data_IF_168269964702
#
_entry.id   IF_168269964702
#
_cell.length_a   1.000
_cell.length_b   1.000
_cell.length_c   1.000
_cell.angle_alpha   90.00
_cell.angle_beta   90.00
_cell.angle_gamma   90.00
#
_symmetry.space_group_name_H-M   'P 1'
#
loop_
_entity.id
_entity.type
_entity.pdbx_description
1 polymer ?
#
# COMPACT_ATOMS: atom_id res chain seq x y z
N UNK A 1 15.95 12.04 -10.40
CA UNK A 1 15.03 12.29 -11.05
C UNK A 1 14.07 11.13 -10.82
N UNK A 2 14.73 9.78 -11.22
CA UNK A 2 13.78 8.40 -11.37
C UNK A 2 13.19 8.38 -9.65
N UNK A 3 14.20 8.85 -8.42
CA UNK A 3 14.14 7.96 -7.20
C UNK A 3 12.82 9.42 -6.67
N UNK A 4 12.75 10.24 -6.91
CA UNK A 4 12.05 11.13 -6.96
C UNK A 4 10.61 11.21 -7.42
N UNK A 5 10.36 10.53 -8.38
CA UNK A 5 9.16 10.44 -9.44
C UNK A 5 8.72 8.90 -8.45
N UNK A 6 9.22 8.00 -8.35
CA UNK A 6 9.02 6.61 -7.23
C UNK A 6 8.12 7.76 -5.84
N UNK A 7 8.98 8.29 -5.02
CA UNK A 7 8.72 9.02 -4.14
C UNK A 7 7.46 9.40 -3.85
N UNK A 8 7.60 10.41 -5.19
CA UNK A 8 6.01 11.29 -5.04
C UNK A 8 4.74 10.23 -5.32
N UNK A 9 4.77 9.23 -6.55
CA UNK A 9 3.65 8.38 -6.81
C UNK A 9 3.53 7.70 -5.53
N UNK A 10 4.35 7.24 -4.94
CA UNK A 10 4.50 6.24 -3.41
C UNK A 10 3.64 6.89 -2.10
N UNK A 11 3.78 8.34 -2.22
CA UNK A 11 3.23 9.55 -1.34
C UNK A 11 1.66 9.71 -1.98
N UNK A 12 1.47 9.65 -2.90
CA UNK A 12 0.02 10.29 -3.34
C UNK A 12 -1.04 8.87 -3.32
N UNK A 13 -0.09 7.63 -3.67
CA UNK A 13 -0.78 6.25 -3.46
C UNK A 13 -1.27 6.20 -1.42
N UNK A 14 -0.30 6.71 -0.73
CA UNK A 14 -0.29 5.85 0.28
C UNK A 14 -1.47 6.98 1.31
N UNK A 15 -1.37 8.31 0.67
CA UNK A 15 -2.33 9.18 0.95
C UNK A 15 -3.70 9.04 0.62
N UNK A 16 -3.88 8.53 -0.53
CA UNK A 16 -5.31 7.97 -0.93
C UNK A 16 -5.26 6.77 -0.38
N UNK A 17 -4.93 5.72 -0.50
CA UNK A 17 -5.40 5.09 0.59
C UNK A 17 -5.62 5.17 2.08
N UNK A 18 -5.07 5.92 2.92
CA UNK A 18 -5.42 6.27 4.10
C UNK A 18 -6.88 7.23 4.14
N UNK A 19 -7.21 7.78 3.49
CA UNK A 19 -8.40 8.06 3.35
C UNK A 19 -9.43 7.89 3.10
N UNK A 20 -9.80 6.32 2.81
CA UNK A 20 -10.19 5.27 3.42
C UNK A 20 -10.66 5.23 4.64
N UNK A 21 -9.55 5.37 5.45
CA UNK A 21 -9.38 5.48 6.57
C UNK A 21 -10.33 6.49 7.90
N UNK A 22 -10.33 7.19 7.01
CA UNK A 22 -10.65 8.66 7.72
C UNK A 22 -12.56 8.70 7.78
N UNK A 23 -13.11 7.32 6.67
CA UNK A 23 -14.19 7.17 7.00
C UNK A 23 -14.90 6.50 8.02
N UNK A 24 -13.68 5.62 8.77
CA UNK A 24 -14.45 4.97 10.23
C UNK A 24 -14.88 5.77 11.23
N UNK A 25 -14.47 6.81 11.26
CA UNK A 25 -15.42 7.81 12.06
C UNK A 25 -16.37 8.76 12.14
N UNK A 26 -17.32 8.17 10.74
CA UNK A 26 -18.39 8.98 10.39
C UNK A 26 -19.38 7.46 10.55
N UNK A 27 -20.45 8.66 10.85
CA UNK A 27 -21.64 7.46 11.93
C UNK A 27 -22.18 6.08 10.62
N UNK A 28 -22.20 6.94 9.21
CA UNK A 28 -23.05 6.40 8.25
C UNK A 28 -22.80 5.53 7.92
N UNK A 29 -23.18 4.09 7.69
CA UNK A 29 -22.77 2.68 6.85
C UNK A 29 -22.50 3.03 5.45
N UNK A 30 -21.86 3.60 5.25
CA UNK A 30 -21.58 4.12 3.45
C UNK A 30 -20.64 2.67 3.28
N UNK A 31 -20.76 1.84 1.90
CA UNK A 31 -19.72 1.10 1.61
C UNK A 31 -18.51 1.35 1.95
N UNK A 32 -17.80 2.48 1.88
CA UNK A 32 -16.73 2.72 1.80
C UNK A 32 -15.74 2.27 3.92
N UNK A 33 -17.31 3.00 4.77
CA UNK A 33 -16.70 2.29 5.59
C UNK A 33 -17.20 0.75 6.37
N UNK A 34 -17.67 0.28 5.89
CA UNK A 34 -17.54 -1.25 5.82
C UNK A 34 -16.21 -1.89 5.52
N UNK A 35 -15.80 -1.32 4.33
CA UNK A 35 -14.35 -1.78 3.76
C UNK A 35 -13.07 -1.40 4.96
N UNK A 36 -13.43 -0.22 5.13
CA UNK A 36 -12.80 0.42 6.33
C UNK A 36 -12.65 -0.33 7.19
N UNK A 37 -13.79 -0.77 7.84
CA UNK A 37 -14.30 -2.17 9.74
C UNK A 37 -13.61 -3.13 8.98
N UNK A 38 -13.58 -3.25 7.91
CA UNK A 38 -12.87 -5.22 7.18
C UNK A 38 -11.71 -5.08 7.07
N UNK A 39 -11.05 -3.91 6.74
CA UNK A 39 -9.41 -3.47 6.23
C UNK A 39 -8.71 -3.47 7.95
N UNK A 40 -9.60 -2.77 8.99
CA UNK A 40 -8.66 -2.35 10.16
C UNK A 40 -8.90 -3.75 11.37
N UNK A 41 -10.18 -4.34 10.99
CA UNK A 41 -10.48 -5.76 11.86
C UNK A 41 -10.13 -6.95 11.24
N UNK A 42 -10.88 -8.13 10.19
CA UNK A 42 -10.50 -8.74 9.93
C UNK A 42 -9.12 -9.02 9.19
N UNK A 43 -8.93 -8.20 8.25
CA UNK A 43 -7.99 -8.13 7.50
C UNK A 43 -6.75 -7.12 8.01
N UNK A 44 -6.60 -6.70 8.93
CA UNK A 44 -5.90 -5.38 9.63
C UNK A 44 -4.03 -6.19 9.45
N UNK A 45 -3.97 -7.89 9.46
CA UNK A 45 -2.35 -7.73 9.07
C UNK A 45 -1.73 -8.15 7.91
N UNK A 46 -2.99 -7.85 6.51
CA UNK A 46 -2.68 -7.52 5.33
C UNK A 46 -2.50 -6.47 4.88
N UNK A 47 -3.53 -5.57 5.65
CA UNK A 47 -3.49 -3.59 5.29
C UNK A 47 -1.90 -3.24 5.95
N UNK A 48 -1.77 -3.64 7.27
CA UNK A 48 -0.52 -3.26 7.91
C UNK A 48 0.80 -3.29 6.54
N UNK A 49 0.73 -4.81 6.45
CA UNK A 49 2.21 -5.18 5.58
C UNK A 49 1.82 -4.55 3.88
N UNK A 50 0.75 -3.87 3.61
CA UNK A 50 0.68 -3.13 2.31
C UNK A 50 1.39 -1.91 2.89
N UNK A 51 0.63 -0.92 4.17
CA UNK A 51 1.14 -0.02 4.09
C UNK A 51 2.71 0.47 4.66
N UNK A 52 2.93 -1.11 5.23
CA UNK A 52 4.90 -0.74 5.82
C UNK A 52 5.69 -1.14 4.20
N UNK A 53 5.12 -1.65 3.36
CA UNK A 53 5.87 -1.99 2.01
C UNK A 53 5.75 -0.88 1.48
N UNK A 54 4.28 -0.28 1.07
CA UNK A 54 4.60 1.28 0.43
C UNK A 54 5.31 2.32 1.00
N UNK A 55 5.50 2.42 2.10
CA UNK A 55 5.95 3.15 3.24
C UNK A 55 8.16 2.82 2.86
N UNK A 56 8.14 1.57 3.11
CA UNK A 56 9.76 1.29 2.99
C UNK A 56 9.73 0.97 1.79
N UNK A 57 9.42 0.57 1.04
CA UNK A 57 10.06 0.47 -0.78
C UNK A 57 9.57 1.73 -1.14
N UNK A 58 8.31 2.63 -1.01
CA UNK A 58 8.20 3.73 -1.79
C UNK A 58 8.89 5.13 -1.27
N UNK A 59 9.42 5.20 0.23
CA UNK A 59 9.61 6.59 0.73
C UNK A 59 11.08 6.33 1.02
N UNK A 60 11.15 5.07 2.08
CA UNK A 60 12.72 4.92 3.10
C UNK A 60 13.70 4.71 2.12
N UNK A 61 13.33 4.04 1.59
CA UNK A 61 14.74 3.25 0.51
C UNK A 61 14.43 4.29 -0.67
N UNK A 62 14.27 4.71 -1.45
CA UNK A 62 14.43 5.50 -2.28
C UNK A 62 15.18 7.18 -1.48
N UNK A 63 14.66 7.25 -0.43
CA UNK A 63 15.31 8.16 -0.09
C UNK A 63 16.40 8.42 0.77
N UNK A 64 16.82 7.27 1.72
CA UNK A 64 17.91 6.63 2.03
C UNK A 64 19.23 6.62 0.44
N UNK A 65 18.99 5.77 -0.77
CA UNK A 65 19.42 6.37 -2.07
C UNK A 65 20.24 7.26 -1.92
N UNK A 66 18.63 8.24 -2.10
CA UNK A 66 19.10 9.90 -2.77
C UNK A 66 19.99 10.33 -1.70
N UNK A 67 20.40 10.56 -0.77
CA UNK A 67 20.95 10.90 0.44
C UNK A 67 22.45 10.64 0.80
N UNK A 68 22.55 8.82 0.63
CA UNK A 68 23.89 8.56 0.49
C UNK A 68 24.21 8.33 -1.23
N UNK A 69 24.07 8.31 -1.69
CA UNK A 69 24.13 8.32 -3.75
C UNK A 69 25.92 8.33 -3.90
N UNK A 70 26.26 8.95 -3.39
CA UNK A 70 27.80 9.56 -3.34
C UNK A 70 28.77 8.63 -2.80
N UNK A 71 27.89 8.12 -2.01
CA UNK A 71 29.06 7.17 -0.84
C UNK A 71 28.52 5.49 -1.06
N UNK A 72 27.31 5.10 -2.00
CA UNK A 72 27.74 4.08 -1.93
C UNK A 72 27.69 3.01 -3.59
N UNK A 73 28.14 2.30 -2.78
CA UNK A 73 28.91 1.04 -4.37
C UNK A 73 27.82 1.06 -5.48
N UNK A 74 27.70 0.59 -6.42
CA UNK A 74 26.84 0.07 -7.47
C UNK A 74 26.64 -1.23 -7.28
N UNK A 75 26.90 -1.91 -6.59
CA UNK A 75 26.12 -2.79 -5.95
C UNK A 75 25.07 -3.11 -4.66
N UNK A 76 25.96 -2.34 -4.05
CA UNK A 76 24.56 -2.12 -2.99
C UNK A 76 23.73 -0.47 -3.25
N UNK A 77 23.66 0.23 -4.61
CA UNK A 77 22.51 0.40 -4.66
C UNK A 77 21.49 -0.43 -5.81
N UNK A 78 21.70 -1.37 -6.07
CA UNK A 78 21.21 -2.61 -6.81
C UNK A 78 20.53 -3.05 -6.66
N UNK A 79 20.92 -3.49 -5.03
CA UNK A 79 20.40 -3.99 -4.13
C UNK A 79 19.20 -3.73 -3.76
N UNK A 80 19.42 -2.50 -3.02
CA UNK A 80 18.08 -1.54 -2.60
C UNK A 80 16.96 -1.17 -3.48
N UNK A 81 17.59 -0.45 -4.82
CA UNK A 81 16.79 -0.77 -5.67
C UNK A 81 15.62 -2.09 -5.95
N UNK A 82 16.52 -3.52 -6.03
CA UNK A 82 15.91 -4.37 -5.89
C UNK A 82 14.91 -5.23 -4.84
N UNK A 83 15.02 -4.48 -3.63
CA UNK A 83 14.85 -4.68 -2.30
C UNK A 83 13.24 -4.08 -2.26
N UNK A 84 13.73 -2.19 -2.81
CA UNK A 84 12.70 -1.31 -2.81
C UNK A 84 11.47 -2.03 -4.12
N UNK A 85 12.00 -2.79 -4.85
CA UNK A 85 10.89 -3.04 -6.28
C UNK A 85 10.34 -4.25 -5.51
N UNK A 86 10.93 -5.13 -4.85
CA UNK A 86 10.13 -6.41 -4.08
C UNK A 86 8.69 -5.91 -3.44
N UNK A 87 9.20 -5.33 -2.62
CA UNK A 87 8.56 -4.17 -1.05
C UNK A 87 6.98 -3.93 -1.81
N UNK A 88 7.60 -2.91 -3.24
CA UNK A 88 6.37 -2.40 -3.93
C UNK A 88 5.65 -3.04 -4.52
N UNK A 89 6.68 -4.29 -5.18
CA UNK A 89 5.33 -5.48 -5.94
C UNK A 89 4.53 -6.26 -5.40
N UNK A 90 5.07 -6.14 -3.43
CA UNK A 90 4.10 -7.39 -2.42
C UNK A 90 3.04 -6.57 -2.20
N UNK A 91 3.23 -4.80 -1.91
CA UNK A 91 2.18 -4.03 -1.79
C UNK A 91 1.04 -3.98 -2.81
N UNK A 92 1.60 -3.73 -3.91
CA UNK A 92 0.92 -4.09 -4.60
C UNK A 92 -0.62 -5.27 -4.90
N UNK A 93 0.26 -7.03 -5.03
CA UNK A 93 -0.23 -8.19 -4.12
C UNK A 93 -1.66 -7.90 -3.46
N UNK A 94 -0.56 -7.31 -2.60
CA UNK A 94 -1.70 -7.44 -1.32
C UNK A 94 -2.64 -6.25 -1.20
N UNK A 95 -3.03 -5.15 -2.22
CA UNK A 95 -3.95 -4.40 -2.71
C UNK A 95 -4.86 -5.15 -3.32
N UNK A 96 -4.49 -5.81 -4.58
CA UNK A 96 -5.26 -6.85 -5.13
C UNK A 96 -5.97 -7.79 -4.46
N UNK A 97 -5.24 -8.71 -3.68
CA UNK A 97 -5.40 -9.26 -2.64
C UNK A 97 -7.05 -8.81 -1.73
N UNK A 98 -6.49 -8.01 -1.48
CA UNK A 98 -7.81 -7.34 0.10
C UNK A 98 -8.50 -7.11 -0.62
N UNK A 99 -8.56 -6.13 -2.33
CA UNK A 99 -10.22 -6.00 -2.95
C UNK A 99 -10.55 -6.82 -3.02
N UNK A 100 -9.90 -7.77 -3.22
CA UNK A 100 -11.11 -9.38 -3.50
C UNK A 100 -11.71 -10.09 -2.52
N UNK A 101 -11.28 -9.64 -1.35
CA UNK A 101 -11.30 -10.32 -0.23
C UNK A 101 -12.58 -9.14 0.65
N UNK A 102 -12.16 -8.06 0.11
CA UNK A 102 -13.65 -6.96 1.23
C UNK A 102 -14.70 -6.87 0.12
N UNK A 103 -14.54 -7.53 -1.14
CA UNK A 103 -16.17 -7.07 -2.09
C UNK A 103 -16.96 -8.10 -1.39
N UNK A 104 -18.08 -7.87 -1.26
CA UNK A 104 -18.92 -8.94 -0.36
C UNK A 104 -19.45 -9.60 -1.54
N UNK A 105 -20.28 -10.92 -1.57
CA UNK A 105 -20.79 -12.07 -2.47
C UNK A 105 -22.44 -11.20 -2.88
N UNK A 106 -22.34 -10.51 -4.02
CA UNK A 106 -23.65 -10.05 -4.62
C UNK A 106 -24.63 -11.26 -4.86
N UNK A 107 -25.53 -11.28 -3.88
CA UNK A 107 -26.60 -12.70 -3.85
C UNK A 107 -27.57 -12.18 -5.22
N UNK A 108 -26.55 -12.89 -6.27
CA UNK A 108 -27.88 -13.20 -7.61
C UNK A 108 -29.04 -13.19 -7.35
N UNK A 109 -30.11 -13.12 -7.60
CA UNK A 109 -31.62 -13.36 -7.94
C UNK A 109 -31.52 -14.59 -8.39
N UNK A 110 -31.33 -16.11 -7.66
CA UNK A 110 -31.74 -17.25 -8.40
C UNK A 110 -30.57 -18.08 -7.37
N UNK A 111 -29.91 -17.60 -6.21
CA UNK A 111 -29.03 -18.06 -5.41
C UNK A 111 -29.84 -18.67 -4.34
N UNK A 112 -30.63 -19.90 -3.79
CA UNK A 112 -31.16 -20.08 -2.76
C UNK A 112 -30.51 -19.80 -1.11
#
# INVERSE_FOLDING_TARGET
PFFKVVMTGAIIKLLFESSILIHLTKSDLSIFKKTALLMTGALRRFTAVRFICGVIGGILLPLLICQMYAQLTSGTILFFVLLSFSCLLTGEFLERYLFFRAVVPLKMPGGR
#
